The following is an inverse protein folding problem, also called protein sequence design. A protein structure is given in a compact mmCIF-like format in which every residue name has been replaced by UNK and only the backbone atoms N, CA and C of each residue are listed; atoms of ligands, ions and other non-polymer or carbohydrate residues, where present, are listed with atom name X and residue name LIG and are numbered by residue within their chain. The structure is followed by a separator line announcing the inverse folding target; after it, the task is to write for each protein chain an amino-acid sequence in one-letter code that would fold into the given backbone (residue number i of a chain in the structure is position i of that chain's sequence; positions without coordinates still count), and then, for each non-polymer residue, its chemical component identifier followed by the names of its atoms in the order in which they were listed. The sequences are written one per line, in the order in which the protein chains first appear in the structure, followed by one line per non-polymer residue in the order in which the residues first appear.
data_IF_584620420055
#
_entry.id   IF_584620420055
#
_cell.length_a   1.000
_cell.length_b   1.000
_cell.length_c   1.000
_cell.angle_alpha   90.00
_cell.angle_beta   90.00
_cell.angle_gamma   90.00
#
_symmetry.space_group_name_H-M   'P 1'
#
loop_
_entity.id
_entity.type
_entity.pdbx_description
1 polymer ?
#
# COMPACT_ATOMS: atom_id res chain seq x y z
N UNK A 1 25.66 -10.81 9.48
CA UNK A 1 24.41 -10.45 9.97
C UNK A 1 23.46 -9.70 8.75
N UNK A 2 21.82 -10.07 8.76
CA UNK A 2 21.88 -9.41 7.51
C UNK A 2 21.03 -8.26 8.27
N UNK A 3 21.23 -7.22 7.81
CA UNK A 3 21.16 -5.68 8.33
C UNK A 3 19.43 -6.03 8.28
N UNK A 4 19.10 -5.52 9.27
CA UNK A 4 16.98 -6.02 9.26
C UNK A 4 16.66 -4.30 9.62
N UNK A 5 15.67 -4.42 8.45
CA UNK A 5 14.96 -2.85 8.48
C UNK A 5 13.68 -2.95 9.67
N UNK A 6 14.45 -2.00 10.70
CA UNK A 6 13.16 -1.80 11.67
C UNK A 6 12.79 0.32 11.72
N UNK A 7 11.53 -0.19 12.00
CA UNK A 7 10.68 1.01 11.82
C UNK A 7 10.61 1.95 13.16
N UNK A 8 10.69 2.71 13.80
CA UNK A 8 10.49 3.43 14.98
C UNK A 8 9.07 4.17 15.16
N UNK A 9 7.86 3.72 15.62
CA UNK A 9 6.61 4.55 15.29
C UNK A 9 6.57 5.73 16.28
N UNK A 10 7.41 5.78 17.34
CA UNK A 10 7.60 7.58 18.25
C UNK A 10 8.50 8.32 17.26
N UNK A 11 9.36 7.84 16.09
CA UNK A 11 10.09 8.85 15.98
C UNK A 11 9.56 8.36 14.37
N UNK A 12 8.57 8.03 13.89
CA UNK A 12 8.69 7.77 12.92
C UNK A 12 9.34 7.30 11.37
N UNK A 13 10.58 6.86 12.02
CA UNK A 13 11.72 6.73 11.31
C UNK A 13 12.03 5.13 11.00
N UNK A 14 12.30 4.96 10.06
CA UNK A 14 12.91 3.98 8.82
C UNK A 14 14.56 3.61 9.52
N UNK A 15 14.79 2.61 10.19
CA UNK A 15 16.27 2.27 10.28
C UNK A 15 16.72 1.06 9.77
N UNK A 16 17.88 1.16 9.11
CA UNK A 16 19.14 -0.22 8.83
C UNK A 16 20.18 -0.33 9.34
N UNK A 17 20.15 -1.39 9.85
CA UNK A 17 21.64 -1.73 10.84
C UNK A 17 21.82 -0.08 11.60
N UNK A 18 20.83 0.53 11.79
CA UNK A 18 20.96 1.42 12.89
C UNK A 18 20.94 2.82 12.31
N UNK A 19 21.31 2.68 10.75
CA UNK A 19 21.16 3.88 10.43
C UNK A 19 19.96 4.31 9.52
N UNK A 20 19.58 5.75 9.95
CA UNK A 20 18.31 6.44 9.40
C UNK A 20 18.05 6.38 7.52
N UNK A 21 17.21 5.87 7.31
CA UNK A 21 16.27 5.59 6.11
C UNK A 21 15.17 7.13 5.95
N UNK A 22 15.78 7.66 4.53
CA UNK A 22 14.66 8.41 4.09
C UNK A 22 13.19 7.55 4.08
N UNK A 23 11.83 8.53 4.32
CA UNK A 23 10.69 7.24 3.71
C UNK A 23 10.16 8.29 2.48
N UNK A 24 9.46 7.38 2.01
CA UNK A 24 9.05 7.91 0.60
C UNK A 24 7.99 8.73 0.41
N UNK A 25 7.87 9.11 1.59
CA UNK A 25 6.51 10.21 1.89
C UNK A 25 7.05 11.31 2.05
N UNK A 26 8.31 11.14 2.90
CA UNK A 26 9.50 12.46 3.47
C UNK A 26 10.39 12.95 1.89
N UNK A 27 10.77 11.62 1.25
CA UNK A 27 11.44 12.00 -0.39
C UNK A 27 10.32 12.86 -0.97
N UNK A 28 8.89 12.23 -1.15
CA UNK A 28 8.51 13.09 -1.83
C UNK A 28 7.95 14.88 -1.70
N UNK A 29 7.71 14.84 -0.29
CA UNK A 29 7.34 16.35 0.48
C UNK A 29 8.74 17.13 0.13
N UNK A 30 10.07 16.76 0.31
CA UNK A 30 11.29 17.36 0.26
C UNK A 30 11.89 17.97 -1.32
N UNK A 31 10.80 16.82 -2.48
CA UNK A 31 10.39 17.52 -3.90
C UNK A 31 9.51 18.17 -4.43
N UNK A 32 8.30 18.69 -3.23
CA UNK A 32 7.54 19.17 -3.98
C UNK A 32 6.41 18.77 -4.41
N UNK A 33 6.79 17.17 -4.67
CA UNK A 33 5.90 16.06 -5.04
C UNK A 33 4.54 15.60 -4.36
N UNK A 34 4.63 15.84 -3.00
CA UNK A 34 3.34 15.24 -2.31
C UNK A 34 2.28 16.35 -2.97
N UNK A 35 1.00 15.45 -2.52
CA UNK A 35 -0.32 16.11 -3.39
C UNK A 35 -0.40 17.27 -2.30
N UNK A 36 -1.24 18.62 -3.05
CA UNK A 36 -1.92 19.13 -2.37
C UNK A 36 -2.94 19.47 -2.27
N UNK A 37 -3.73 19.48 -0.93
CA UNK A 37 -5.27 19.42 -0.38
C UNK A 37 -5.57 21.14 0.20
N UNK A 38 -5.13 22.57 -0.03
CA UNK A 38 -4.97 23.03 0.38
C UNK A 38 -6.45 23.79 -0.42
N UNK A 39 -7.05 23.41 -1.31
CA UNK A 39 -8.32 24.03 -1.66
C UNK A 39 -9.52 23.38 -1.59
N UNK A 40 -9.23 21.80 -0.71
CA UNK A 40 -10.21 20.89 -0.58
C UNK A 40 -11.22 21.01 0.91
N UNK A 41 -12.38 21.46 1.28
CA UNK A 41 -12.93 21.37 2.46
C UNK A 41 -12.41 20.08 3.54
N UNK A 42 -12.03 20.52 4.34
CA UNK A 42 -11.59 19.85 5.34
C UNK A 42 -12.54 18.37 5.36
N UNK A 43 -13.93 18.20 5.90
CA UNK A 43 -14.87 17.56 6.24
C UNK A 43 -14.94 16.22 4.94
N UNK A 44 -14.76 16.95 3.70
CA UNK A 44 -14.28 15.71 2.46
C UNK A 44 -13.22 15.05 2.77
N UNK A 45 -12.01 15.77 2.90
CA UNK A 45 -10.68 15.18 3.27
C UNK A 45 -10.72 14.10 4.18
N UNK A 46 -11.10 14.33 5.26
CA UNK A 46 -11.98 13.59 6.34
C UNK A 46 -12.80 12.24 6.05
N UNK A 47 -13.78 12.57 5.27
CA UNK A 47 -14.63 11.30 4.86
C UNK A 47 -13.49 10.49 3.81
N UNK A 48 -13.16 10.89 2.63
CA UNK A 48 -12.29 10.08 1.95
C UNK A 48 -11.02 9.62 2.57
N UNK A 49 -10.37 10.34 3.72
CA UNK A 49 -9.24 9.86 4.38
C UNK A 49 -9.93 8.16 5.05
N UNK A 50 -11.12 8.41 5.51
CA UNK A 50 -11.96 7.51 6.40
C UNK A 50 -12.45 6.16 5.58
N UNK A 51 -12.68 6.10 4.81
CA UNK A 51 -13.41 5.89 3.75
C UNK A 51 -11.76 4.57 3.36
N UNK A 52 -10.92 5.57 2.77
CA UNK A 52 -9.74 4.65 2.53
C UNK A 52 -8.99 3.67 3.92
N UNK A 53 -9.17 4.75 4.50
CA UNK A 53 -8.46 3.54 5.75
C UNK A 53 -10.01 2.77 5.70
N UNK A 54 -10.63 2.40 5.82
CA UNK A 54 -11.75 1.13 5.68
C UNK A 54 -11.52 0.31 4.95
N UNK A 55 -11.37 0.26 3.69
CA UNK A 55 -10.91 -0.21 2.42
C UNK A 55 -9.55 -1.22 2.43
N UNK A 56 -9.11 -0.48 2.75
CA UNK A 56 -7.23 -1.45 2.81
C UNK A 56 -7.38 -1.64 4.34
N UNK A 57 -8.34 -1.54 5.47
CA UNK A 57 -7.99 -2.49 6.80
C UNK A 57 -8.65 -3.52 6.19
N UNK A 58 -10.13 -3.81 4.96
CA UNK A 58 -10.96 -4.97 5.12
C UNK A 58 -10.07 -5.77 4.06
N UNK A 59 -9.52 -5.00 3.19
CA UNK A 59 -8.12 -5.70 2.42
C UNK A 59 -7.41 -6.53 3.22
N UNK A 60 -6.60 -6.20 4.15
CA UNK A 60 -5.43 -6.53 4.76
C UNK A 60 -6.04 -7.33 5.93
N UNK A 61 -7.14 -7.43 6.26
CA UNK A 61 -7.89 -8.32 6.95
C UNK A 61 -8.47 -10.04 7.00
N UNK A 62 -8.44 -9.65 5.31
CA UNK A 62 -9.22 -10.59 4.34
C UNK A 62 -7.86 -11.44 3.78
N UNK A 63 -7.00 -10.77 3.62
CA UNK A 63 -5.47 -11.22 3.12
C UNK A 63 -4.80 -11.92 4.19
N UNK A 64 -4.78 -11.63 5.59
CA UNK A 64 -3.92 -12.22 6.84
C UNK A 64 -4.79 -13.13 7.28
N UNK A 65 -6.13 -12.86 7.35
CA UNK A 65 -6.67 -13.97 8.13
C UNK A 65 -8.42 -14.68 7.63
N UNK A 66 -8.53 -14.32 6.33
CA UNK A 66 -9.52 -14.63 5.32
C UNK A 66 -11.04 -14.13 5.28
N UNK A 67 -11.12 -12.96 6.90
CA UNK A 67 -12.46 -12.51 7.14
C UNK A 67 -12.62 -11.55 6.22
N UNK A 68 -14.33 -11.94 5.66
CA UNK A 68 -14.76 -10.76 4.93
C UNK A 68 -15.12 -9.43 5.38
N UNK A 69 -15.79 -8.70 4.55
CA UNK A 69 -15.73 -7.27 4.36
C UNK A 69 -17.61 -7.39 4.10
N UNK A 70 -17.70 -5.60 4.07
CA UNK A 70 -18.93 -5.38 3.09
C UNK A 70 -18.67 -4.13 2.42
N UNK A 71 -17.29 -3.54 1.95
CA UNK A 71 -17.27 -2.61 1.28
C UNK A 71 -16.89 -3.64 -0.42
N UNK A 72 -17.89 -3.07 -1.48
CA UNK A 72 -17.67 -3.55 -2.58
C UNK A 72 -16.30 -3.21 -3.50
N UNK A 73 -15.62 -2.60 -2.81
CA UNK A 73 -14.13 -2.68 -3.35
C UNK A 73 -13.57 -3.75 -2.94
N UNK A 74 -13.64 -4.04 -1.56
CA UNK A 74 -13.11 -5.35 -1.03
C UNK A 74 -13.56 -6.71 -2.19
N UNK A 75 -14.60 -6.43 -2.57
CA UNK A 75 -15.50 -7.65 -3.71
C UNK A 75 -14.53 -7.54 -5.21
N UNK A 76 -14.42 -6.30 -4.77
CA UNK A 76 -13.71 -6.21 -6.43
C UNK A 76 -12.22 -6.16 -6.75
N UNK A 77 -11.38 -6.69 -5.20
CA UNK A 77 -10.45 -6.85 -4.91
C UNK A 77 -10.13 -8.56 -5.00
N UNK A 78 -11.15 -9.18 -4.14
CA UNK A 78 -11.11 -10.54 -4.46
C UNK A 78 -11.59 -11.04 -5.98
N UNK A 79 -12.38 -10.36 -6.38
CA UNK A 79 -12.33 -11.05 -7.81
C UNK A 79 -11.13 -10.46 -8.67
N UNK A 80 -10.48 -9.51 -8.55
CA UNK A 80 -9.27 -9.72 -9.61
C UNK A 80 -8.29 -10.21 -9.08
N UNK A 81 -8.03 -10.67 -7.74
CA UNK A 81 -7.01 -11.66 -7.01
C UNK A 81 -7.70 -13.34 -8.07
N UNK A 82 -8.84 -13.63 -8.01
CA UNK A 82 -9.43 -14.91 -8.52
C UNK A 82 -8.55 -14.73 -9.77
N UNK A 83 -9.18 -13.87 -10.88
CA UNK A 83 -9.33 -13.34 -12.03
C UNK A 83 -8.02 -14.42 -12.64
N UNK A 84 -6.58 -13.39 -11.58
CA UNK A 84 -5.26 -13.45 -12.25
C UNK A 84 -4.63 -14.53 -11.32
N UNK A 85 -5.11 -15.18 -10.27
CA UNK A 85 -4.86 -16.29 -9.73
C UNK A 85 -3.91 -16.11 -8.62
N UNK A 86 -3.76 -15.40 -7.93
CA UNK A 86 -2.66 -15.04 -7.17
C UNK A 86 -2.36 -15.99 -6.42
N UNK A 87 -0.79 -15.95 -6.85
CA UNK A 87 -0.28 -17.50 -5.63
C UNK A 87 -0.16 -17.20 -4.40
N UNK A 88 0.28 -15.81 -4.11
CA UNK A 88 0.51 -15.32 -2.66
C UNK A 88 0.37 -13.48 -2.86
N UNK A 89 -0.16 -13.35 -1.71
CA UNK A 89 -0.76 -11.85 -1.09
C UNK A 89 -0.45 -11.44 0.07
N UNK A 90 0.72 -10.22 0.25
CA UNK A 90 0.81 -10.06 1.60
C UNK A 90 1.24 -8.49 1.44
N UNK A 91 0.36 -8.01 3.07
CA UNK A 91 -0.69 -6.29 2.80
C UNK A 91 0.73 -5.77 3.60
N UNK A 92 0.73 -4.79 3.86
CA UNK A 92 1.64 -3.58 4.21
C UNK A 92 2.93 -4.20 4.53
N UNK A 93 3.45 -4.44 3.54
CA UNK A 93 4.94 -4.64 3.56
C UNK A 93 5.69 -4.01 3.55
N UNK A 94 7.18 -3.69 4.34
CA UNK A 94 8.11 -2.34 4.64
C UNK A 94 8.80 -3.22 3.01
N UNK A 95 9.22 -2.10 2.67
CA UNK A 95 10.52 -2.60 1.58
C UNK A 95 10.93 -1.28 1.77
N UNK A 96 12.82 -1.44 0.92
CA UNK A 96 13.79 -0.78 1.07
C UNK A 96 15.00 -0.62 -0.06
N UNK A 97 15.47 0.13 0.05
CA UNK A 97 16.99 0.18 -0.44
C UNK A 97 18.18 0.67 0.49
N UNK A 98 19.29 0.64 0.11
CA UNK A 98 20.32 1.00 1.31
C UNK A 98 20.22 3.24 1.85
N UNK A 99 19.04 3.37 0.73
CA UNK A 99 18.37 4.73 0.46
C UNK A 99 17.45 5.14 1.31
N UNK A 100 16.32 4.47 0.96
CA UNK A 100 14.85 4.99 0.67
C UNK A 100 14.01 4.03 2.02
N UNK A 101 13.11 4.14 2.30
CA UNK A 101 12.03 2.80 3.10
C UNK A 101 10.86 3.67 2.99
N UNK A 102 9.51 2.07 2.79
CA UNK A 102 8.26 2.94 2.86
C UNK A 102 7.40 1.27 2.94
N UNK A 103 6.23 1.24 2.79
CA UNK A 103 5.54 0.24 3.20
C UNK A 103 4.63 0.13 2.23
N UNK A 104 4.78 -1.00 1.35
CA UNK A 104 4.44 -1.27 -0.04
C UNK A 104 2.89 -1.75 0.62
N UNK A 105 1.43 -1.47 0.36
CA UNK A 105 0.08 -1.70 0.46
C UNK A 105 -0.08 -3.22 0.12
N UNK A 106 0.44 -3.57 -1.14
CA UNK A 106 0.58 -5.05 -1.83
C UNK A 106 1.35 -5.88 -2.17
N UNK A 107 1.84 -6.81 -2.12
CA UNK A 107 3.09 -7.62 -2.63
C UNK A 107 1.95 -8.90 -2.98
N UNK A 108 1.91 -9.00 -4.36
CA UNK A 108 1.32 -10.11 -4.66
C UNK A 108 2.11 -10.88 -5.86
N UNK A 109 1.51 -12.40 -6.11
CA UNK A 109 2.44 -13.18 -7.13
C UNK A 109 1.01 -13.54 -8.32
N UNK A 110 0.46 -12.04 -8.95
CA UNK A 110 -0.32 -12.78 -10.36
C UNK A 110 0.64 -14.25 -11.27
N UNK A 111 -0.54 -14.90 -11.55
CA UNK A 111 -0.25 -16.21 -13.01
C UNK A 111 -0.70 -15.18 -14.20
N UNK A 112 0.03 -15.70 -15.06
CA UNK A 112 0.17 -14.64 -16.32
C UNK A 112 -0.90 -15.74 -17.09
N UNK A 113 -1.32 -15.40 -18.22
CA UNK A 113 -2.33 -16.37 -19.34
C UNK A 113 -0.89 -17.57 -19.89
N UNK A 114 0.02 -17.16 -20.37
CA UNK A 114 1.08 -17.70 -20.78
C UNK A 114 1.93 -18.75 -19.56
N UNK A 115 1.28 -18.62 -18.18
CA UNK A 115 1.40 -19.54 -17.23
C UNK A 115 3.06 -18.98 -16.35
N UNK A 116 3.07 -18.11 -16.57
CA UNK A 116 4.79 -17.33 -15.97
C UNK A 116 3.75 -16.91 -14.47
N UNK A 117 4.54 -16.86 -13.01
CA UNK A 117 4.40 -16.13 -12.30
C UNK A 117 5.24 -14.79 -12.03
N UNK A 118 4.68 -14.25 -11.68
CA UNK A 118 5.11 -12.68 -11.36
C UNK A 118 5.49 -11.83 -10.28
N UNK A 119 5.94 -11.05 -9.58
CA UNK A 119 5.97 -10.41 -8.25
C UNK A 119 5.32 -9.49 -8.62
N UNK A 120 4.81 -8.76 -7.88
CA UNK A 120 3.93 -7.15 -8.07
C UNK A 120 3.95 -6.76 -6.84
N UNK A 121 4.36 -5.55 -6.87
CA UNK A 121 4.13 -4.30 -5.69
C UNK A 121 3.19 -3.24 -6.10
N UNK A 122 2.03 -3.19 -5.27
CA UNK A 122 1.18 -2.75 -6.01
C UNK A 122 0.40 -1.71 -4.79
N UNK A 123 0.09 -0.58 -5.33
CA UNK A 123 -0.59 0.66 -4.51
C UNK A 123 -1.85 0.36 -4.61
N UNK A 124 -2.86 0.24 -3.44
CA UNK A 124 -4.33 0.45 -3.56
C UNK A 124 -5.08 1.72 -3.39
N UNK A 125 -5.63 2.50 -4.44
CA UNK A 125 -6.05 3.90 -4.76
C UNK A 125 -7.56 3.63 -4.29
N UNK A 126 -7.82 4.41 -3.70
CA UNK A 126 -9.64 4.20 -3.79
C UNK A 126 -9.78 5.53 -4.59
N UNK A 127 -10.97 5.75 -5.78
CA UNK A 127 -11.22 6.96 -6.02
C UNK A 127 -12.82 6.65 -6.95
N UNK A 128 -13.55 7.55 -6.94
CA UNK A 128 -14.75 7.79 -7.23
C UNK A 128 -14.35 8.12 -9.05
N UNK A 129 -13.15 8.56 -9.60
CA UNK A 129 -13.29 8.42 -10.91
C UNK A 129 -11.86 7.93 -11.63
N UNK A 130 -11.74 6.91 -12.38
CA UNK A 130 -10.58 6.70 -13.10
C UNK A 130 -10.32 7.79 -13.80
N UNK A 131 -9.18 7.77 -13.82
CA UNK A 131 -8.16 9.25 -14.78
C UNK A 131 -7.40 8.66 -15.70
N UNK A 132 -8.07 8.44 -17.08
CA UNK A 132 -7.54 8.19 -18.05
C UNK A 132 -6.37 9.21 -18.82
N UNK A 133 -5.80 9.39 -18.90
CA UNK A 133 -5.08 10.34 -19.69
C UNK A 133 -4.49 9.80 -20.74
#
# INVERSE_FOLDING_TARGET
MANRLKFDADTHTYLLGGTPLISVTQLLHKHGLAPDYGGVDEAVLERKAARGTLIHREIEAWIKTGEDGFTTELAGFQALAKQYAFTYMRSETRVHNDIIAGPADLMCGPKMPDGRKIRLLADIKTTARIHTE
#
